data_IF_407162842311
#
_entry.id   IF_407162842311
#
_cell.length_a   1.000
_cell.length_b   1.000
_cell.length_c   1.000
_cell.angle_alpha   90.00
_cell.angle_beta   90.00
_cell.angle_gamma   90.00
#
_symmetry.space_group_name_H-M   'P 1'
#
loop_
_entity.id
_entity.type
_entity.pdbx_description
1 polymer ?
#
# COMPACT_ATOMS: atom_id res chain seq x y z
N UNK A 1 -6.45 -0.98 28.71
CA UNK A 1 -6.50 -0.51 27.51
C UNK A 1 -5.19 -0.66 25.91
N UNK A 2 -4.44 -0.71 26.61
CA UNK A 2 -2.85 -0.67 25.84
C UNK A 2 -2.74 -1.98 25.17
N UNK A 3 -2.83 -2.99 25.99
CA UNK A 3 -2.20 -4.36 25.42
C UNK A 3 -3.04 -4.93 24.43
N UNK A 4 -3.95 -4.52 23.77
CA UNK A 4 -4.69 -5.01 22.82
C UNK A 4 -4.60 -3.91 21.75
N UNK A 5 -4.19 -3.24 21.71
CA UNK A 5 -3.74 -2.13 19.91
C UNK A 5 -2.15 -2.84 20.08
N UNK A 6 -1.33 -2.99 20.58
CA UNK A 6 -0.40 -3.60 20.93
C UNK A 6 0.12 -5.13 20.52
N UNK A 7 -1.31 -5.76 20.73
CA UNK A 7 -1.17 -7.49 21.03
C UNK A 7 -0.25 -7.98 19.53
N UNK A 8 0.28 -9.12 19.17
CA UNK A 8 0.40 -9.18 17.80
C UNK A 8 -0.82 -10.02 17.02
N UNK A 9 -1.50 -10.38 17.43
CA UNK A 9 -3.12 -10.38 16.60
C UNK A 9 -3.92 -8.97 15.98
N UNK A 10 -3.37 -8.00 16.81
CA UNK A 10 -4.16 -6.48 16.02
C UNK A 10 -3.35 -6.39 15.33
N UNK A 11 -1.78 -6.22 15.53
CA UNK A 11 -0.83 -6.17 14.74
C UNK A 11 -0.57 -6.53 13.44
N UNK A 12 -0.63 -7.71 13.24
CA UNK A 12 -1.43 -8.51 12.10
C UNK A 12 -2.13 -8.43 11.53
N UNK A 13 -3.38 -8.03 11.98
CA UNK A 13 -4.71 -7.81 11.15
C UNK A 13 -4.11 -6.35 10.62
N UNK A 14 -3.76 -5.35 11.19
CA UNK A 14 -3.23 -3.83 10.84
C UNK A 14 -2.27 -4.26 9.58
N UNK A 15 -1.24 -5.38 9.96
CA UNK A 15 -0.38 -5.07 8.60
C UNK A 15 -0.56 -5.86 7.19
N UNK A 16 -1.96 -6.86 7.29
CA UNK A 16 -2.58 -7.34 6.24
C UNK A 16 -4.03 -6.27 5.44
N UNK A 17 -4.02 -5.52 6.52
CA UNK A 17 -4.88 -4.38 5.74
C UNK A 17 -4.12 -3.16 4.88
N UNK A 18 -2.48 -3.03 5.95
CA UNK A 18 -1.44 -1.87 4.73
C UNK A 18 -1.09 -3.23 3.38
N UNK A 19 -1.24 -4.35 3.68
CA UNK A 19 -0.70 -4.77 2.09
C UNK A 19 -2.08 -5.20 1.23
N UNK A 20 -2.92 -4.71 1.86
CA UNK A 20 -4.15 -5.01 1.00
C UNK A 20 -4.25 -3.84 0.24
N UNK A 21 -4.10 -2.71 0.93
CA UNK A 21 -4.45 -1.10 0.50
C UNK A 21 -3.14 -0.74 -0.14
N UNK A 22 -1.80 -1.59 -0.11
CA UNK A 22 -0.84 -1.00 -0.96
C UNK A 22 -0.89 -1.81 -1.98
N UNK A 23 -0.91 -2.97 -2.26
CA UNK A 23 -1.88 -4.08 -3.38
C UNK A 23 -2.43 -3.12 -4.52
N UNK A 24 -3.80 -2.48 -3.40
CA UNK A 24 -4.55 -1.81 -4.40
C UNK A 24 -4.38 -0.85 -5.30
N UNK A 25 -3.31 0.23 -4.56
CA UNK A 25 -2.69 1.52 -4.83
C UNK A 25 -2.04 0.80 -5.83
N UNK A 26 -1.05 0.12 -5.85
CA UNK A 26 -0.07 -0.31 -7.18
C UNK A 26 -0.79 -0.79 -8.51
N UNK A 27 -1.71 -1.59 -7.87
CA UNK A 27 -3.15 -1.97 -9.08
C UNK A 27 -3.32 -1.07 -9.60
N UNK A 28 -4.28 -0.13 -9.17
CA UNK A 28 -4.58 1.00 -9.31
C UNK A 28 -3.71 2.41 -10.45
N UNK A 29 -2.56 2.16 -9.93
CA UNK A 29 -1.38 2.86 -10.63
C UNK A 29 -1.17 2.35 -12.19
N UNK A 30 -0.96 1.23 -12.36
CA UNK A 30 -0.80 -0.01 -13.41
C UNK A 30 -1.90 0.00 -14.23
N UNK A 31 -3.00 0.26 -14.22
CA UNK A 31 -4.76 0.60 -14.85
C UNK A 31 -4.38 2.02 -14.93
N UNK A 32 -4.22 3.25 -14.53
CA UNK A 32 -4.32 3.88 -14.63
C UNK A 32 -3.09 4.51 -16.22
N UNK A 33 -1.95 3.82 -16.15
CA UNK A 33 -0.85 3.91 -16.80
C UNK A 33 -1.54 3.24 -18.49
N UNK A 34 -1.88 2.29 -18.13
CA UNK A 34 -2.66 1.53 -19.22
C UNK A 34 -3.67 2.48 -19.97
N UNK A 35 -4.39 3.40 -19.15
CA UNK A 35 -5.85 3.84 -19.18
C UNK A 35 -5.21 5.19 -20.44
N UNK A 36 -3.84 5.54 -19.67
CA UNK A 36 -3.53 6.88 -20.21
C UNK A 36 -2.89 6.63 -21.69
N UNK A 37 -2.39 5.49 -21.57
CA UNK A 37 -1.41 4.73 -22.41
C UNK A 37 -2.24 4.53 -23.94
N UNK A 38 -3.63 4.00 -23.82
CA UNK A 38 -4.48 3.74 -24.53
C UNK A 38 -5.74 5.31 -24.86
N UNK A 39 -5.70 6.09 -24.16
CA UNK A 39 -6.78 6.89 -23.68
C UNK A 39 -6.13 8.55 -24.80
N UNK A 40 -4.92 8.63 -24.19
CA UNK A 40 -4.24 10.10 -24.07
C UNK A 40 -4.49 10.85 -22.87
N UNK A 41 -3.65 11.70 -22.48
CA UNK A 41 -3.88 12.31 -20.97
C UNK A 41 -4.04 13.95 -21.25
N UNK A 42 -5.06 14.55 -20.92
CA UNK A 42 -5.32 16.49 -21.21
C UNK A 42 -4.80 17.07 -19.82
N UNK A 43 -4.83 16.38 -18.50
CA UNK A 43 -4.37 16.64 -17.33
C UNK A 43 -3.38 16.38 -16.83
N UNK A 44 -2.46 17.45 -16.80
CA UNK A 44 -0.88 17.38 -16.16
C UNK A 44 -0.38 17.61 -15.21
N UNK A 45 -2.14 17.13 -14.07
CA UNK A 45 -2.07 16.81 -12.70
C UNK A 45 -1.93 15.00 -12.49
N UNK A 46 -2.01 14.66 -13.92
CA UNK A 46 -2.24 13.41 -13.66
C UNK A 46 -1.00 12.40 -12.94
N UNK A 47 0.06 12.92 -13.83
CA UNK A 47 1.39 11.37 -13.63
C UNK A 47 1.87 12.12 -12.15
N UNK A 48 1.82 12.92 -11.64
CA UNK A 48 2.39 13.36 -10.52
C UNK A 48 1.18 12.59 -9.04
N UNK A 49 0.10 12.70 -9.48
CA UNK A 49 -0.87 11.71 -8.40
C UNK A 49 -0.67 10.16 -8.55
N UNK A 50 -0.49 9.76 -9.72
CA UNK A 50 -0.29 8.50 -10.16
C UNK A 50 1.37 8.19 -9.52
N UNK A 51 2.29 8.98 -9.65
CA UNK A 51 3.46 9.04 -8.59
C UNK A 51 3.58 8.92 -7.52
N UNK A 52 2.61 9.17 -6.85
CA UNK A 52 2.34 9.42 -5.38
C UNK A 52 1.75 8.06 -4.97
N UNK A 53 0.81 7.98 -5.74
CA UNK A 53 -0.23 6.74 -5.48
C UNK A 53 0.58 5.49 -5.41
N UNK A 54 1.64 5.19 -6.42
CA UNK A 54 2.39 4.29 -6.27
C UNK A 54 3.35 3.94 -5.10
N UNK A 55 4.19 5.07 -5.22
CA UNK A 55 5.24 5.73 -3.50
C UNK A 55 4.33 4.66 -2.99
N UNK A 56 3.29 5.47 -1.89
CA UNK A 56 2.22 5.49 -1.11
C UNK A 56 2.37 3.38 -1.22
N UNK A 57 1.63 3.30 -2.65
CA UNK A 57 1.37 1.81 -1.97
C UNK A 57 2.21 0.84 -2.10
N UNK A 58 3.28 0.97 -2.55
CA UNK A 58 4.79 0.21 -2.42
C UNK A 58 5.43 0.75 -0.98
N UNK A 59 4.99 2.09 -0.16
CA UNK A 59 5.22 2.21 0.88
C UNK A 59 4.36 1.36 2.20
N UNK A 60 3.16 1.50 2.01
CA UNK A 60 2.10 0.44 2.46
C UNK A 60 2.83 -1.43 2.63
N UNK A 61 3.12 -1.57 1.28
CA UNK A 61 3.51 -3.11 0.86
C UNK A 61 4.93 -3.18 2.26
N UNK A 62 6.03 -2.22 2.02
CA UNK A 62 6.93 -2.22 2.48
C UNK A 62 6.61 -2.97 4.36
N UNK A 63 5.82 -1.71 4.73
CA UNK A 63 5.61 -1.33 5.67
C UNK A 63 4.71 -3.25 6.38
N UNK A 64 3.44 -3.05 5.60
CA UNK A 64 2.63 -3.99 6.16
C UNK A 64 4.22 -5.55 5.80
N UNK A 65 4.53 -5.61 5.05
CA UNK A 65 5.49 -6.89 5.29
C UNK A 65 6.53 -6.76 6.45
N UNK A 66 7.16 -5.74 6.41
CA UNK A 66 7.73 -5.77 7.78
C UNK A 66 7.78 -5.96 8.95
N UNK A 67 5.92 -4.91 9.53
CA UNK A 67 5.30 -5.99 10.43
C UNK A 67 5.00 -7.61 10.64
N UNK A 68 5.04 -8.02 9.33
CA UNK A 68 4.71 -9.80 9.45
C UNK A 68 5.68 -9.88 9.48
N UNK A 69 7.23 -10.11 8.91
CA UNK A 69 8.00 -10.39 9.74
C UNK A 69 8.71 -10.33 10.97
N UNK A 70 8.26 -8.94 11.49
CA UNK A 70 8.55 -8.93 12.60
C UNK A 70 8.06 -9.67 14.23
N UNK A 71 5.82 -9.68 13.63
CA UNK A 71 5.64 -10.25 14.06
C UNK A 71 6.06 -12.05 13.92
N UNK A 72 6.57 -12.42 13.31
CA UNK A 72 7.34 -13.85 12.80
C UNK A 72 8.51 -14.35 13.54
N UNK A 73 8.86 -13.27 13.30
CA UNK A 73 10.63 -13.11 14.45
C UNK A 73 10.57 -13.55 15.49
N UNK A 74 8.72 -13.00 16.23
CA UNK A 74 9.14 -12.57 17.97
C UNK A 74 9.47 -11.52 17.84
N UNK A 75 8.89 -10.09 18.50
CA UNK A 75 9.49 -9.54 19.62
C UNK A 75 9.93 -10.22 20.26
#
# INVERSE_FOLDING_TARGET
>A
MASFLTSAAFLMIIAAIMMALGSYQVVNSVVYIHGILHKGTNNGFMPLAMWTSLVIGLSLLIVGIAAIVLAFKGF
#
